data_IF_447840390641
#
_entry.id   IF_447840390641
#
_cell.length_a   1.000
_cell.length_b   1.000
_cell.length_c   1.000
_cell.angle_alpha   90.00
_cell.angle_beta   90.00
_cell.angle_gamma   90.00
#
_symmetry.space_group_name_H-M   'P 1'
#
loop_
_entity.id
_entity.type
_entity.pdbx_description
1 polymer ?
#
# COMPACT_ATOMS: atom_id res chain seq x y z
N UNK A 1 9.39 7.45 31.97
CA UNK A 1 9.67 8.42 30.78
C UNK A 1 9.97 7.30 29.42
N UNK A 2 8.70 7.95 29.06
CA UNK A 2 8.49 6.61 27.35
C UNK A 2 8.96 7.19 26.22
N UNK A 3 9.91 5.80 26.26
CA UNK A 3 10.56 6.26 24.76
C UNK A 3 9.71 6.16 23.58
N UNK A 4 10.26 7.30 22.69
CA UNK A 4 9.52 7.59 21.08
C UNK A 4 9.22 6.48 20.73
N UNK A 5 8.70 5.83 20.24
CA UNK A 5 8.71 5.33 18.84
C UNK A 5 9.49 5.83 17.64
N UNK A 6 11.13 5.38 17.81
CA UNK A 6 11.72 4.94 16.51
C UNK A 6 11.11 4.33 15.49
N UNK A 7 9.95 4.83 14.50
CA UNK A 7 9.35 4.63 13.36
C UNK A 7 10.29 4.23 12.09
N UNK A 8 11.42 3.28 12.19
CA UNK A 8 12.16 2.69 11.36
C UNK A 8 12.35 3.53 10.10
N UNK A 9 13.30 5.02 10.10
CA UNK A 9 13.99 5.52 8.76
C UNK A 9 14.47 4.45 8.06
N UNK A 10 14.52 3.41 8.55
CA UNK A 10 15.56 2.58 7.24
C UNK A 10 15.34 1.12 7.22
N UNK A 11 14.09 0.82 7.17
CA UNK A 11 13.77 -1.05 6.96
C UNK A 11 13.35 -0.77 4.97
N UNK A 12 13.82 -1.29 4.04
CA UNK A 12 13.03 -1.39 2.87
C UNK A 12 12.95 -2.72 3.04
N UNK A 13 11.44 -2.89 3.30
CA UNK A 13 11.03 -4.99 2.57
C UNK A 13 11.32 -4.91 1.46
N UNK A 14 11.82 -6.02 1.17
CA UNK A 14 12.23 -6.55 -0.10
C UNK A 14 10.58 -7.13 -0.60
N UNK A 15 10.01 -6.52 -1.97
CA UNK A 15 8.73 -6.99 -2.62
C UNK A 15 9.25 -7.17 -3.99
N UNK A 16 8.50 -8.46 -4.29
CA UNK A 16 8.44 -8.80 -5.77
C UNK A 16 7.07 -8.65 -6.10
N UNK A 17 7.27 -8.00 -7.29
CA UNK A 17 5.95 -7.34 -8.23
C UNK A 17 6.15 -8.14 -9.22
N UNK A 18 4.55 -8.80 -9.47
CA UNK A 18 4.14 -9.35 -10.79
C UNK A 18 3.51 -8.28 -11.28
N UNK A 19 4.43 -7.81 -12.71
CA UNK A 19 3.82 -6.76 -13.68
C UNK A 19 3.58 -7.81 -15.26
N UNK A 20 2.55 -7.02 -15.72
CA UNK A 20 2.39 -7.44 -17.19
C UNK A 20 3.30 -7.22 -17.57
N UNK A 21 3.70 -7.80 -18.78
CA UNK A 21 5.10 -7.45 -20.16
C UNK A 21 4.88 -6.06 -20.34
N UNK A 22 4.01 -5.89 -20.65
CA UNK A 22 3.88 -4.05 -21.67
C UNK A 22 3.87 -3.23 -20.59
N UNK A 23 3.42 -3.49 -19.17
CA UNK A 23 3.55 -2.61 -18.19
C UNK A 23 5.05 -2.53 -18.26
N UNK A 24 5.99 -3.57 -17.64
CA UNK A 24 7.03 -3.73 -16.87
C UNK A 24 7.79 -2.84 -18.33
N UNK A 25 7.63 -3.21 -19.94
CA UNK A 25 8.52 -2.36 -20.58
C UNK A 25 8.26 -0.83 -20.43
N UNK A 26 7.13 -0.12 -20.56
CA UNK A 26 6.78 1.14 -20.59
C UNK A 26 7.38 1.49 -19.58
N UNK A 27 7.08 1.11 -17.70
CA UNK A 27 7.96 1.28 -17.17
C UNK A 27 9.56 1.39 -17.05
N UNK A 28 10.38 0.25 -17.38
CA UNK A 28 11.84 -0.19 -18.12
C UNK A 28 11.87 1.60 -19.04
N UNK A 29 10.85 1.69 -19.69
CA UNK A 29 11.45 3.14 -20.62
C UNK A 29 11.23 4.35 -20.08
N UNK A 30 10.15 4.47 -19.05
CA UNK A 30 10.36 5.66 -18.23
C UNK A 30 11.79 5.97 -17.26
N UNK A 31 11.91 5.02 -17.07
CA UNK A 31 13.15 4.90 -16.02
C UNK A 31 14.16 5.00 -16.73
N UNK A 32 14.74 4.52 -18.45
CA UNK A 32 15.95 4.99 -18.76
C UNK A 32 16.01 6.33 -18.96
N UNK A 33 14.38 7.08 -19.42
CA UNK A 33 14.68 8.50 -20.30
C UNK A 33 14.80 8.96 -18.82
N UNK A 34 14.29 9.22 -17.69
CA UNK A 34 14.80 9.55 -16.82
C UNK A 34 16.17 9.61 -15.87
N UNK A 35 16.72 8.41 -16.21
CA UNK A 35 18.53 7.93 -15.86
C UNK A 35 18.05 7.59 -14.42
N UNK A 36 17.09 6.57 -14.12
CA UNK A 36 17.08 6.40 -12.78
C UNK A 36 16.59 4.80 -13.18
N UNK A 37 16.39 4.28 -11.58
CA UNK A 37 16.41 2.71 -11.34
C UNK A 37 14.78 2.58 -11.69
N UNK A 38 14.35 1.36 -12.12
CA UNK A 38 12.86 1.01 -12.24
C UNK A 38 12.49 0.61 -11.04
N UNK A 39 13.06 0.32 -9.80
CA UNK A 39 12.68 0.28 -8.54
C UNK A 39 12.60 1.79 -7.57
N UNK A 40 13.41 2.41 -8.24
CA UNK A 40 13.05 3.99 -7.72
C UNK A 40 11.50 4.70 -8.22
N UNK A 41 11.69 4.53 -9.48
CA UNK A 41 10.36 4.76 -10.23
C UNK A 41 9.10 3.88 -9.85
N UNK A 42 8.90 3.11 -9.70
CA UNK A 42 8.20 2.21 -9.25
C UNK A 42 7.54 2.63 -7.24
N UNK A 43 8.70 3.03 -6.67
CA UNK A 43 8.51 2.89 -5.55
C UNK A 43 7.75 4.31 -5.48
N UNK A 44 8.04 5.58 -6.20
CA UNK A 44 7.39 6.98 -6.43
C UNK A 44 6.02 6.69 -7.05
N UNK A 45 6.15 6.03 -7.84
CA UNK A 45 4.26 5.43 -8.65
C UNK A 45 3.45 5.33 -7.50
N UNK A 46 4.41 3.54 -6.79
CA UNK A 46 3.31 3.41 -5.19
C UNK A 46 3.11 4.27 -4.26
N UNK A 47 4.16 5.29 -3.63
CA UNK A 47 3.79 6.01 -3.05
C UNK A 47 2.71 7.53 -3.31
N UNK A 48 2.98 7.78 -4.53
CA UNK A 48 1.77 8.60 -5.20
C UNK A 48 0.56 8.02 -5.09
N UNK A 49 0.17 6.79 -5.53
CA UNK A 49 -0.53 6.65 -5.27
C UNK A 49 -1.25 6.02 -4.23
N UNK A 50 -0.51 5.39 -2.81
CA UNK A 50 -0.90 5.43 -1.51
C UNK A 50 -1.40 7.00 -0.97
N UNK A 51 -0.64 7.93 -1.58
CA UNK A 51 -0.96 9.33 -0.77
C UNK A 51 -2.53 10.09 -1.59
N UNK A 52 -2.36 9.37 -2.99
CA UNK A 52 -3.42 9.72 -3.28
C UNK A 52 -4.92 9.64 -3.16
N UNK A 53 -5.09 8.37 -2.17
CA UNK A 53 -5.81 7.05 -1.74
C UNK A 53 -5.65 7.89 -0.41
N UNK A 54 -4.75 8.10 0.24
CA UNK A 54 -4.83 8.89 1.71
C UNK A 54 -5.98 10.55 1.47
N UNK A 55 -6.35 11.38 0.51
CA UNK A 55 -6.80 11.84 0.48
C UNK A 55 -8.27 11.74 0.29
N UNK A 56 -8.18 10.50 -0.45
CA UNK A 56 -9.80 10.47 -0.79
C UNK A 56 -10.46 9.62 0.19
N UNK A 57 -11.91 10.41 0.29
CA UNK A 57 -12.83 10.47 1.12
C UNK A 57 -13.72 9.18 0.33
N UNK A 58 -13.91 8.85 -0.71
CA UNK A 58 -14.53 7.42 -1.09
C UNK A 58 -13.66 6.14 -0.68
N UNK A 59 -12.21 6.73 -0.44
CA UNK A 59 -11.53 5.14 0.14
C UNK A 59 -11.57 5.46 1.30
N UNK A 60 -11.56 6.22 1.82
CA UNK A 60 -11.70 6.83 3.28
C UNK A 60 -12.96 5.75 3.81
N UNK A 61 -14.16 6.26 3.43
CA UNK A 61 -15.44 5.26 3.18
C UNK A 61 -15.84 4.00 3.47
N UNK A 62 -14.83 3.57 2.17
CA UNK A 62 -14.65 2.16 1.60
C UNK A 62 -14.43 1.52 2.75
N UNK A 63 -12.84 1.97 2.96
CA UNK A 63 -11.74 1.00 4.26
C UNK A 63 -13.11 1.24 5.80
N UNK A 64 -13.59 2.08 6.06
CA UNK A 64 -14.97 2.18 7.18
C UNK A 64 -15.71 1.52 7.10
N UNK A 65 -16.46 1.16 6.06
CA UNK A 65 -17.27 -0.15 5.20
C UNK A 65 -17.29 -1.76 5.35
N UNK A 66 -16.10 -1.57 4.97
CA UNK A 66 -15.12 -2.46 4.92
C UNK A 66 -14.94 -3.31 6.78
N UNK A 67 -14.52 -2.02 7.52
CA UNK A 67 -14.16 -2.22 8.66
C UNK A 67 -15.44 -2.59 9.54
N UNK A 68 -16.30 -1.93 8.93
CA UNK A 68 -18.02 -2.53 10.09
C UNK A 68 -18.03 -3.72 9.55
N UNK A 69 -17.96 -4.18 8.61
CA UNK A 69 -18.51 -5.14 8.02
C UNK A 69 -17.69 -6.55 8.38
N UNK A 70 -16.03 -6.77 8.44
CA UNK A 70 -15.60 -7.40 9.48
C UNK A 70 -15.26 -7.87 10.95
N UNK A 71 -15.90 -6.63 11.36
CA UNK A 71 -16.29 -6.17 12.97
C UNK A 71 -17.20 -7.03 13.04
N UNK A 72 -18.30 -6.82 12.15
CA UNK A 72 -19.74 -7.88 12.37
C UNK A 72 -19.65 -9.18 12.23
N UNK A 73 -18.81 -9.87 11.36
CA UNK A 73 -18.16 -11.10 11.04
C UNK A 73 -17.55 -11.83 12.49
N UNK A 74 -16.95 -10.67 12.79
CA UNK A 74 -15.63 -11.27 13.88
C UNK A 74 -16.79 -11.65 15.28
N UNK A 75 -18.02 -10.94 15.33
CA UNK A 75 -18.78 -10.75 16.54
C UNK A 75 -19.96 -11.69 16.24
N UNK A 76 -20.36 -12.00 14.95
CA UNK A 76 -20.80 -13.05 14.62
C UNK A 76 -20.58 -14.06 14.99
N UNK A 77 -18.89 -14.49 14.34
CA UNK A 77 -18.04 -15.67 14.81
C UNK A 77 -17.90 -15.70 16.44
N UNK A 78 -18.02 -15.12 17.11
CA UNK A 78 -17.37 -14.77 18.61
C UNK A 78 -18.92 -15.19 19.24
N UNK A 79 -20.19 -15.26 18.84
CA UNK A 79 -21.27 -15.54 19.17
C UNK A 79 -21.48 -17.18 18.72
N UNK A 80 -20.88 -17.28 17.88
CA UNK A 80 -21.14 -19.22 17.65
C UNK A 80 -19.59 -20.13 18.38
N UNK A 81 -18.69 -19.35 19.21
CA UNK A 81 -17.78 -20.31 20.00
C UNK A 81 -18.07 -20.25 21.40
N UNK A 82 -19.47 -19.60 21.74
CA UNK A 82 -19.87 -19.51 23.24
C UNK A 82 -21.53 -20.80 23.37
#
# INVERSE_FOLDING_TARGET
MAETGNAGKGATKNMVLRLDPELADLLATVAEVEQRSVSDVAREAIAALVEARRGDERFRRLLQENLARHQRLLDLLRDEDQ
#
